data_IF_787362218782
#
_entry.id   IF_787362218782
#
_cell.length_a   1.000
_cell.length_b   1.000
_cell.length_c   1.000
_cell.angle_alpha   90.00
_cell.angle_beta   90.00
_cell.angle_gamma   90.00
#
_symmetry.space_group_name_H-M   'P 1'
#
loop_
_entity.id
_entity.type
_entity.pdbx_description
1 polymer ?
#
# COMPACT_ATOMS: atom_id res chain seq x y z
N UNK A 1 1.55 -5.06 22.63
CA UNK A 1 0.24 -5.38 22.65
C UNK A 1 -0.11 -6.81 22.26
N UNK A 2 0.78 -7.53 21.88
CA UNK A 2 0.57 -9.39 22.19
C UNK A 2 -0.20 -9.48 20.73
N UNK A 3 0.08 -9.00 19.88
CA UNK A 3 -0.81 -9.74 18.25
C UNK A 3 0.53 -10.59 18.15
N UNK A 4 -0.24 -11.76 16.92
CA UNK A 4 0.63 -12.23 16.81
C UNK A 4 0.52 -12.04 15.14
N UNK A 5 1.58 -11.49 14.19
CA UNK A 5 1.81 -10.97 13.12
C UNK A 5 2.78 -12.31 12.33
N UNK A 6 1.88 -11.96 10.85
CA UNK A 6 2.70 -12.61 9.97
C UNK A 6 2.24 -11.77 8.45
N UNK A 7 3.75 -11.29 7.90
CA UNK A 7 4.47 -9.90 7.41
C UNK A 7 4.30 -10.42 5.87
N UNK A 8 4.04 -10.31 4.64
CA UNK A 8 3.93 -10.65 3.12
C UNK A 8 4.36 -9.80 2.61
N UNK A 9 5.76 -10.28 2.04
CA UNK A 9 6.23 -9.03 1.00
C UNK A 9 6.93 -10.27 -0.57
N UNK A 10 6.94 -9.57 -1.55
CA UNK A 10 7.48 -10.48 -2.60
C UNK A 10 8.83 -10.73 -2.86
N UNK A 11 9.52 -9.27 -1.55
CA UNK A 11 10.98 -9.15 -1.65
C UNK A 11 11.63 -9.80 -0.78
N UNK A 12 12.79 -10.32 -1.40
CA UNK A 12 13.39 -11.69 -0.68
C UNK A 12 14.35 -10.47 0.52
N UNK A 13 14.57 -9.79 -0.02
CA UNK A 13 15.45 -9.01 0.52
C UNK A 13 14.66 -7.71 1.85
N UNK A 14 13.53 -7.34 1.63
CA UNK A 14 12.59 -6.91 2.40
C UNK A 14 12.23 -7.85 3.54
N UNK A 15 11.82 -9.24 2.96
CA UNK A 15 11.84 -9.71 4.07
C UNK A 15 12.88 -10.58 5.30
N UNK A 16 14.34 -10.53 4.40
CA UNK A 16 15.27 -11.07 5.04
C UNK A 16 15.61 -9.88 6.21
N UNK A 17 15.58 -8.13 6.14
CA UNK A 17 15.13 -6.95 6.68
C UNK A 17 14.63 -7.22 7.83
N UNK A 18 12.97 -7.63 7.64
CA UNK A 18 12.78 -8.04 8.48
C UNK A 18 12.48 -8.63 9.44
N UNK A 19 13.10 -10.10 9.12
CA UNK A 19 13.44 -11.04 9.98
C UNK A 19 14.72 -10.63 11.11
N UNK A 20 15.80 -9.77 10.30
CA UNK A 20 16.91 -9.58 11.33
C UNK A 20 16.39 -8.61 12.58
N UNK A 21 15.92 -7.96 11.74
CA UNK A 21 14.82 -6.74 12.66
C UNK A 21 14.16 -7.52 14.09
N UNK A 22 13.14 -8.26 13.78
CA UNK A 22 12.68 -9.22 14.98
C UNK A 22 13.23 -10.14 15.61
N UNK A 23 13.96 -10.75 15.13
CA UNK A 23 15.48 -11.15 15.75
C UNK A 23 16.07 -10.11 17.14
N UNK A 24 16.68 -8.73 16.18
CA UNK A 24 16.94 -7.90 16.95
C UNK A 24 16.11 -7.37 18.25
N UNK A 25 14.94 -7.00 17.77
CA UNK A 25 14.30 -6.74 18.49
C UNK A 25 13.51 -7.72 19.65
N UNK A 26 14.07 -8.76 19.59
CA UNK A 26 12.90 -9.97 20.21
C UNK A 26 12.07 -10.74 20.42
N UNK A 27 10.95 -10.37 19.08
CA UNK A 27 9.88 -10.41 18.49
C UNK A 27 9.26 -11.61 17.98
N UNK A 28 8.11 -12.00 18.10
CA UNK A 28 7.79 -12.85 17.83
C UNK A 28 7.16 -13.37 16.22
N UNK A 29 7.17 -12.48 15.34
CA UNK A 29 6.20 -12.53 14.09
C UNK A 29 7.13 -13.18 12.96
N UNK A 30 6.04 -13.64 12.30
CA UNK A 30 6.25 -14.11 10.91
C UNK A 30 6.45 -14.15 9.88
N UNK A 31 7.64 -14.38 8.36
CA UNK A 31 7.26 -13.47 7.34
C UNK A 31 7.42 -14.88 6.30
N UNK A 32 6.49 -14.29 5.62
CA UNK A 32 6.52 -14.78 4.43
C UNK A 32 7.10 -14.36 2.95
N UNK A 33 7.56 -14.59 2.38
CA UNK A 33 7.97 -14.27 0.53
C UNK A 33 7.50 -14.79 -0.13
N UNK A 34 6.86 -14.03 -0.75
CA UNK A 34 5.46 -14.66 -1.92
C UNK A 34 4.75 -13.10 -2.69
N UNK A 35 4.27 -13.67 -3.60
CA UNK A 35 3.21 -12.52 -4.44
C UNK A 35 2.27 -12.29 -3.79
N UNK A 36 1.25 -11.04 -3.29
CA UNK A 36 0.43 -11.16 -2.49
C UNK A 36 -0.91 -12.03 -3.00
N UNK A 37 -0.92 -12.61 -4.57
CA UNK A 37 -1.99 -13.24 -5.20
C UNK A 37 -1.63 -14.43 -4.69
N UNK A 38 -0.79 -15.40 -4.42
CA UNK A 38 -0.19 -16.61 -3.74
C UNK A 38 -0.61 -16.78 -2.22
N UNK A 39 -0.60 -15.64 -1.44
CA UNK A 39 -0.59 -15.80 0.02
C UNK A 39 -1.04 -16.65 0.56
N UNK A 40 -2.78 -16.44 0.24
CA UNK A 40 -3.92 -17.75 0.85
C UNK A 40 -3.25 -19.28 0.99
N UNK A 41 -2.67 -19.69 -0.63
CA UNK A 41 -1.95 -20.79 -0.65
C UNK A 41 -0.70 -21.40 0.18
N UNK A 42 -0.04 -19.99 -0.12
CA UNK A 42 1.59 -19.95 0.90
C UNK A 42 1.12 -20.07 2.23
N UNK A 43 0.54 -19.51 2.69
CA UNK A 43 -0.21 -19.38 4.23
C UNK A 43 -1.33 -20.55 4.36
N UNK A 44 -1.31 -21.73 3.81
CA UNK A 44 -2.13 -22.57 4.03
C UNK A 44 -3.44 -22.61 4.26
N UNK A 45 -4.27 -21.74 3.85
CA UNK A 45 -5.12 -21.11 4.09
C UNK A 45 -5.29 -20.77 6.06
N UNK A 46 -4.25 -19.94 6.71
CA UNK A 46 -4.56 -19.27 7.90
C UNK A 46 -5.29 -18.66 7.34
N UNK A 47 -6.20 -17.83 8.26
CA UNK A 47 -7.31 -16.80 8.27
C UNK A 47 -6.85 -16.06 9.23
N UNK A 48 -7.18 -14.51 9.45
CA UNK A 48 -6.59 -13.51 10.35
C UNK A 48 -7.64 -12.69 10.75
N UNK A 49 -7.41 -11.93 12.19
CA UNK A 49 -8.84 -11.59 12.67
C UNK A 49 -8.68 -9.77 12.09
N UNK A 50 -7.41 -9.80 11.49
CA UNK A 50 -7.26 -8.17 10.95
C UNK A 50 -6.29 -8.17 10.08
N UNK A 51 -6.11 -7.76 8.66
CA UNK A 51 -5.39 -7.90 7.76
C UNK A 51 -5.23 -6.23 7.00
N UNK A 52 -3.77 -5.88 7.00
CA UNK A 52 -3.37 -4.30 7.07
C UNK A 52 -2.54 -4.33 5.82
N UNK A 53 -2.97 -3.09 5.11
CA UNK A 53 -2.14 -2.89 3.79
C UNK A 53 -2.07 -1.36 4.65
N UNK A 54 -0.51 -0.88 3.72
CA UNK A 54 0.10 0.36 4.00
C UNK A 54 0.98 0.67 3.05
N UNK A 55 0.57 2.43 2.40
CA UNK A 55 1.81 3.01 2.29
C UNK A 55 2.41 2.57 0.67
N UNK A 56 1.60 2.58 -0.22
CA UNK A 56 2.41 2.36 -1.72
C UNK A 56 1.98 0.81 -1.85
N UNK A 57 1.11 -0.06 -1.52
CA UNK A 57 1.14 -1.14 -2.11
C UNK A 57 0.23 -1.07 -3.12
N UNK A 58 -1.21 -0.54 -3.04
CA UNK A 58 -1.98 -0.85 -4.27
C UNK A 58 -1.37 -0.65 -5.57
N UNK A 59 -0.41 0.47 -5.65
CA UNK A 59 -0.06 0.60 -7.02
C UNK A 59 1.29 -0.16 -7.66
N UNK A 60 1.80 -1.41 -6.74
CA UNK A 60 2.17 -2.25 -7.55
C UNK A 60 1.09 -3.62 -8.11
N UNK A 61 -0.09 -3.40 -7.41
CA UNK A 61 -0.76 -4.49 -7.76
C UNK A 61 -1.79 -4.29 -9.40
N UNK A 62 -1.67 -5.04 -10.55
CA UNK A 62 -2.38 -5.23 -11.25
C UNK A 62 -3.79 -5.69 -11.41
N UNK A 63 -4.55 -6.03 -10.91
CA UNK A 63 -5.81 -6.58 -10.58
C UNK A 63 -5.96 -6.12 -8.84
N UNK A 64 -6.66 -5.10 -8.27
CA UNK A 64 -7.47 -4.81 -7.81
C UNK A 64 -9.00 -6.41 -6.83
N UNK A 65 -9.40 -6.53 -8.15
CA UNK A 65 -10.59 -7.40 -7.97
C UNK A 65 -10.14 -8.74 -7.69
N UNK A 66 -8.86 -9.29 -7.77
CA UNK A 66 -7.98 -10.67 -7.68
C UNK A 66 -7.64 -10.18 -5.94
N UNK A 67 -6.65 -9.05 -5.65
CA UNK A 67 -6.36 -8.53 -4.37
C UNK A 67 -7.79 -8.55 -3.63
N UNK A 68 -8.43 -8.14 -3.56
CA UNK A 68 -9.68 -7.98 -2.43
C UNK A 68 -10.36 -9.42 -2.21
N UNK A 69 -10.20 -10.28 -3.74
CA UNK A 69 -10.38 -12.09 -3.24
C UNK A 69 -9.99 -12.28 -1.99
N UNK A 70 -8.24 -12.00 -2.14
CA UNK A 70 -7.48 -12.34 -0.81
C UNK A 70 -8.03 -11.99 -0.19
N UNK A 71 -7.61 -10.82 0.08
CA UNK A 71 -8.36 -10.44 1.48
C UNK A 71 -9.30 -10.99 2.27
N UNK A 72 -10.42 -11.19 1.07
CA UNK A 72 -11.50 -11.70 1.61
C UNK A 72 -11.52 -13.60 2.15
N UNK A 73 -10.30 -13.99 1.25
CA UNK A 73 -9.51 -15.30 1.45
C UNK A 73 -8.93 -15.33 3.09
N UNK A 74 -7.98 -14.49 3.45
CA UNK A 74 -7.56 -14.13 4.55
C UNK A 74 -8.18 -13.77 5.87
N UNK A 75 -9.01 -13.32 5.71
CA UNK A 75 -10.18 -13.43 7.01
C UNK A 75 -10.80 -14.04 7.38
N UNK A 76 -11.31 -14.05 9.17
CA UNK A 76 -11.89 -14.96 9.56
C UNK A 76 -13.26 -14.08 9.58
N UNK A 77 -14.49 -14.38 9.65
CA UNK A 77 -15.75 -14.37 9.49
C UNK A 77 -15.66 -13.19 10.62
N UNK A 78 -16.48 -12.39 10.80
CA UNK A 78 -16.17 -10.90 11.15
C UNK A 78 -14.82 -9.79 10.97
N UNK A 79 -13.68 -10.80 10.51
CA UNK A 79 -12.44 -10.19 11.01
C UNK A 79 -12.12 -8.80 10.00
N UNK A 80 -11.45 -7.85 10.15
CA UNK A 80 -11.16 -6.31 9.44
C UNK A 80 -9.78 -6.82 8.56
N UNK A 81 -10.12 -5.63 7.72
CA UNK A 81 -9.29 -5.07 6.84
C UNK A 81 -9.20 -3.28 7.18
N UNK A 82 -8.08 -3.21 7.08
CA UNK A 82 -7.66 -1.85 7.17
C UNK A 82 -6.28 -1.42 5.58
N UNK A 83 -6.68 -0.65 5.51
CA UNK A 83 -5.51 0.24 4.71
C UNK A 83 -5.72 1.61 4.71
N UNK A 84 -4.34 1.73 5.03
CA UNK A 84 -4.02 3.63 5.31
C UNK A 84 -3.42 3.40 3.49
N UNK A 85 -3.37 4.42 2.64
CA UNK A 85 -2.63 4.33 1.30
C UNK A 85 -2.40 5.52 0.81
N UNK A 86 -1.81 6.32 0.42
CA UNK A 86 -1.64 7.65 -0.50
C UNK A 86 -2.89 7.10 -1.33
N UNK A 87 -2.87 8.94 -1.86
CA UNK A 87 -4.19 9.20 -2.03
C UNK A 87 -3.93 9.12 -3.94
N UNK A 88 -4.63 8.92 -4.81
CA UNK A 88 -4.45 8.78 -6.16
C UNK A 88 -4.39 9.84 -6.89
N UNK A 89 -5.48 10.90 -5.93
CA UNK A 89 -4.67 12.23 -6.47
C UNK A 89 -3.11 12.87 -6.89
N UNK A 90 -2.26 12.08 -5.70
CA UNK A 90 -1.25 12.64 -5.51
C UNK A 90 0.10 12.21 -7.18
N UNK A 91 -0.37 10.55 -7.38
CA UNK A 91 0.09 10.57 -8.88
C UNK A 91 -0.11 10.93 -9.82
N UNK A 92 -0.89 11.84 -9.99
CA UNK A 92 -1.71 12.73 -11.02
C UNK A 92 -0.51 14.09 -11.53
N UNK A 93 0.05 14.19 -10.64
CA UNK A 93 1.12 15.24 -10.75
C UNK A 93 2.48 15.18 -10.73
N UNK A 94 3.25 16.19 -11.03
CA UNK A 94 4.64 16.18 -11.55
C UNK A 94 5.38 16.26 -10.31
N UNK A 95 6.53 16.09 -9.68
CA UNK A 95 7.49 15.98 -8.33
C UNK A 95 7.17 17.13 -7.85
N UNK A 96 7.10 18.70 -8.63
CA UNK A 96 6.54 19.65 -8.00
C UNK A 96 5.74 20.11 -8.01
N UNK A 97 4.54 19.46 -7.97
CA UNK A 97 2.83 19.79 -8.08
C UNK A 97 2.88 21.02 -9.16
N UNK A 98 3.07 21.32 -9.81
CA UNK A 98 3.12 22.32 -10.91
C UNK A 98 1.92 21.82 -11.69
N UNK A 99 2.00 20.68 -12.51
CA UNK A 99 0.67 20.66 -13.38
C UNK A 99 0.41 18.89 -13.15
N UNK A 100 -1.03 18.73 -13.48
CA UNK A 100 -1.14 17.31 -13.75
C UNK A 100 -0.56 16.73 -15.18
N UNK A 101 0.33 15.43 -14.36
CA UNK A 101 1.08 14.85 -16.12
C UNK A 101 0.25 13.17 -16.49
N UNK A 102 -0.25 13.12 -15.42
CA UNK A 102 -0.65 11.29 -14.67
C UNK A 102 -2.35 11.47 -14.96
N UNK A 103 -2.74 10.41 -15.68
CA UNK A 103 -4.19 9.98 -14.97
C UNK A 103 -4.18 9.47 -14.00
N UNK A 104 -5.72 10.37 -13.30
CA UNK A 104 -6.16 9.60 -12.14
C UNK A 104 -6.62 8.18 -12.20
N UNK A 105 -6.70 7.87 -12.99
CA UNK A 105 -6.93 6.06 -12.60
C UNK A 105 -6.78 5.25 -14.43
N UNK A 106 -6.20 4.41 -14.99
CA UNK A 106 -5.51 3.80 -15.86
C UNK A 106 -5.89 2.42 -15.75
N UNK A 107 -5.89 1.34 -16.65
CA UNK A 107 -5.84 -0.14 -17.12
C UNK A 107 -4.18 0.12 -16.86
N UNK A 108 -3.93 0.48 -17.83
CA UNK A 108 -2.53 0.09 -18.65
C UNK A 108 -1.36 0.66 -17.64
N UNK A 109 -0.32 -0.06 -16.77
CA UNK A 109 0.26 0.34 -16.30
C UNK A 109 1.05 1.40 -16.48
N UNK A 110 2.07 2.39 -15.91
CA UNK A 110 3.32 3.08 -15.98
C UNK A 110 4.34 2.10 -16.40
N UNK A 111 5.48 2.45 -17.24
CA UNK A 111 6.56 1.63 -16.98
C UNK A 111 7.41 2.81 -17.10
N UNK A 112 8.67 2.70 -15.91
CA UNK A 112 9.56 3.51 -15.77
C UNK A 112 10.98 2.76 -15.87
N UNK A 113 11.85 3.40 -16.77
CA UNK A 113 13.20 2.53 -16.45
C UNK A 113 14.19 3.73 -16.01
N UNK A 114 14.37 3.46 -14.54
CA UNK A 114 15.54 4.51 -13.87
C UNK A 114 16.39 3.37 -13.13
N UNK A 115 17.74 4.73 -13.23
CA UNK A 115 18.71 4.26 -12.77
C UNK A 115 18.91 3.94 -11.59
N UNK A 116 19.62 2.87 -10.64
CA UNK A 116 19.30 2.90 -9.32
C UNK A 116 20.34 4.01 -8.66
N UNK A 117 20.23 4.47 -8.00
CA UNK A 117 20.90 5.70 -7.01
C UNK A 117 21.98 5.16 -6.35
N UNK A 118 21.87 3.68 -6.13
CA UNK A 118 22.94 3.04 -5.50
C UNK A 118 24.32 2.77 -5.81
N UNK A 119 24.74 2.38 -7.76
CA UNK A 119 25.70 1.98 -8.14
C UNK A 119 26.02 2.74 -9.13
N UNK A 120 27.08 3.42 -9.05
CA UNK A 120 27.59 4.51 -10.19
C UNK A 120 28.64 3.70 -10.99
N UNK A 121 28.39 2.56 -10.66
CA UNK A 121 29.73 1.57 -12.05
C UNK A 121 29.04 1.09 -12.83
N UNK A 122 27.61 0.49 -12.37
CA UNK A 122 27.00 -0.84 -12.94
C UNK A 122 25.78 0.21 -13.96
N UNK A 123 25.60 0.14 -15.16
CA UNK A 123 24.34 0.59 -15.71
C UNK A 123 23.59 -0.51 -15.60
N UNK A 124 22.57 -0.55 -14.42
CA UNK A 124 21.20 -1.33 -14.03
C UNK A 124 21.01 -0.83 -14.29
N UNK A 125 19.59 -0.78 -15.42
CA UNK A 125 18.46 0.33 -15.42
C UNK A 125 17.29 -0.79 -14.47
N UNK A 126 16.98 -0.60 -13.50
CA UNK A 126 15.37 -1.13 -12.86
C UNK A 126 14.22 -0.70 -13.63
N UNK A 127 13.62 -1.40 -14.10
CA UNK A 127 12.05 -1.38 -14.87
C UNK A 127 11.24 -1.34 -13.60
N UNK A 128 10.87 -0.42 -13.40
CA UNK A 128 9.69 0.17 -12.59
C UNK A 128 7.90 -0.08 -13.24
N UNK A 129 7.23 -1.24 -12.52
CA UNK A 129 5.66 -1.15 -13.53
C UNK A 129 5.04 -0.83 -12.28
N UNK A 130 4.25 0.34 -12.25
CA UNK A 130 2.96 0.79 -11.67
C UNK A 130 1.73 1.23 -12.26
N UNK A 131 0.67 1.18 -11.47
CA UNK A 131 -0.43 1.40 -11.55
C UNK A 131 -1.09 2.88 -10.88
N UNK A 132 -1.99 3.49 -11.72
CA UNK A 132 -2.95 4.54 -11.11
C UNK A 132 -4.22 3.72 -10.85
N UNK A 133 -4.58 3.33 -9.53
CA UNK A 133 -6.14 2.98 -9.25
C UNK A 133 -6.90 4.44 -8.50
N UNK A 134 -8.01 4.75 -9.33
CA UNK A 134 -8.57 5.70 -8.25
C UNK A 134 -9.57 5.42 -7.28
N UNK A 135 -10.16 5.99 -6.62
CA UNK A 135 -10.48 5.44 -5.28
C UNK A 135 -11.66 4.37 -5.44
N UNK A 136 -12.40 4.70 -7.05
CA UNK A 136 -13.38 3.75 -7.13
C UNK A 136 -12.97 2.08 -7.53
N UNK A 137 -12.26 2.36 -8.20
CA UNK A 137 -11.36 0.99 -8.28
C UNK A 137 -11.13 0.18 -6.60
N UNK A 138 -10.26 0.63 -6.07
CA UNK A 138 -9.82 0.27 -4.63
C UNK A 138 -11.13 0.10 -3.92
N UNK A 139 -12.12 0.86 -3.53
CA UNK A 139 -13.27 0.43 -3.26
C UNK A 139 -14.28 -0.80 -3.36
N UNK A 140 -14.28 -0.40 -5.11
CA UNK A 140 -15.07 -1.90 -5.57
C UNK A 140 -13.86 -3.32 -5.48
N UNK A 141 -12.70 -3.53 -6.05
CA UNK A 141 -11.64 -4.49 -5.46
C UNK A 141 -12.63 -4.89 -3.83
N UNK A 142 -12.91 -4.23 -3.03
CA UNK A 142 -13.75 -4.55 -1.71
C UNK A 142 -14.76 -5.11 -2.11
N UNK A 143 -15.93 -4.03 -2.10
CA UNK A 143 -17.09 -4.41 -2.58
C UNK A 143 -17.66 -5.74 -3.29
N UNK A 144 -16.79 -5.68 -4.48
CA UNK A 144 -17.03 -7.14 -5.24
C UNK A 144 -16.36 -8.34 -4.91
N UNK A 145 -15.75 -8.54 -3.83
CA UNK A 145 -15.41 -9.65 -2.63
C UNK A 145 -16.69 -9.48 -1.32
N UNK A 146 -17.15 -8.80 -1.38
CA UNK A 146 -18.26 -8.85 0.03
C UNK A 146 -17.17 -8.45 1.30
N UNK A 147 -16.63 -7.66 1.27
CA UNK A 147 -15.79 -6.50 2.24
C UNK A 147 -17.01 -5.86 2.05
N UNK A 148 -17.87 -5.38 3.20
CA UNK A 148 -18.69 -4.45 3.65
C UNK A 148 -17.53 -3.27 4.10
N UNK A 149 -17.65 -1.92 3.56
CA UNK A 149 -16.49 -0.79 3.44
C UNK A 149 -17.07 -0.11 5.30
N UNK A 150 -16.73 -0.19 6.30
CA UNK A 150 -17.05 0.58 7.50
C UNK A 150 -16.99 1.93 8.13
N UNK A 151 -15.66 2.30 7.51
CA UNK A 151 -15.36 3.84 7.25
C UNK A 151 -14.32 4.03 6.33
N UNK A 152 -14.56 5.44 5.94
CA UNK A 152 -13.64 6.05 4.77
C UNK A 152 -12.94 7.04 5.16
N UNK A 153 -11.76 7.57 4.79
CA UNK A 153 -11.01 8.77 5.39
C UNK A 153 -10.31 9.66 4.36
N UNK A 154 -9.95 10.87 4.48
CA UNK A 154 -9.10 11.56 3.58
C UNK A 154 -8.44 12.55 4.53
N UNK A 155 -7.06 12.45 4.18
CA UNK A 155 -6.35 13.46 4.95
C UNK A 155 -4.93 14.50 4.00
N UNK A 156 -5.18 15.64 4.32
CA UNK A 156 -3.97 16.45 3.46
C UNK A 156 -3.14 16.21 4.23
N UNK A 157 -2.32 15.21 4.30
CA UNK A 157 -1.00 15.05 5.32
C UNK A 157 -0.59 13.86 5.04
N UNK A 158 0.66 13.64 5.35
CA UNK A 158 1.57 12.29 4.81
C UNK A 158 2.33 12.48 6.09
N UNK A 159 2.96 11.18 6.46
CA UNK A 159 3.64 10.63 7.51
C UNK A 159 4.99 10.95 7.16
N UNK A 160 5.02 11.00 5.86
CA UNK A 160 6.48 10.75 5.33
C UNK A 160 6.52 12.39 4.49
N UNK A 161 8.10 12.83 3.94
CA UNK A 161 8.31 13.88 3.26
C UNK A 161 8.73 13.15 1.61
N UNK A 162 7.42 12.64 0.79
CA UNK A 162 6.98 12.04 -0.36
C UNK A 162 8.27 12.19 -1.41
N UNK A 163 8.34 13.68 -1.49
CA UNK A 163 8.91 14.44 -2.43
C UNK A 163 9.90 15.26 -2.49
N UNK A 164 10.95 15.10 -1.25
CA UNK A 164 11.66 15.92 -0.55
C UNK A 164 11.67 17.34 -0.28
N UNK A 165 10.41 17.85 -1.17
CA UNK A 165 10.01 19.67 -0.72
C UNK A 165 8.99 19.43 -0.23
N UNK A 166 8.32 18.61 0.41
CA UNK A 166 7.04 18.90 1.53
C UNK A 166 7.39 19.88 2.91
N UNK A 167 6.54 20.43 3.00
CA UNK A 167 6.52 21.61 4.50
C UNK A 167 6.59 20.38 5.13
N UNK A 168 7.12 20.71 6.28
CA UNK A 168 7.28 20.12 7.81
C UNK A 168 6.34 21.04 8.39
N UNK A 169 5.41 20.04 9.32
CA UNK A 169 4.47 20.67 10.02
C UNK A 169 5.00 20.34 11.56
N UNK A 170 4.45 20.78 12.63
CA UNK A 170 4.74 21.05 13.91
C UNK A 170 4.61 19.49 14.32
N UNK A 171 3.48 18.56 14.16
CA UNK A 171 2.95 17.26 14.61
C UNK A 171 4.10 16.16 14.21
N UNK A 172 5.15 16.40 13.26
CA UNK A 172 6.13 15.73 12.32
C UNK A 172 5.35 14.79 11.40
N UNK A 173 4.37 15.61 10.84
CA UNK A 173 3.60 15.19 9.41
C UNK A 173 3.99 16.31 8.33
N UNK A 174 3.62 16.09 7.05
CA UNK A 174 4.26 16.65 5.70
C UNK A 174 2.95 17.64 4.78
N UNK A 175 3.12 18.23 4.26
CA UNK A 175 2.27 18.88 3.47
C UNK A 175 2.67 19.14 2.23
N UNK A 176 1.84 19.34 1.07
CA UNK A 176 2.90 20.34 0.26
C UNK A 176 2.54 21.12 -0.01
N UNK A 177 3.79 22.12 -0.08
CA UNK A 177 3.97 23.63 -0.16
C UNK A 177 3.19 24.08 -0.57
N UNK A 178 2.40 25.40 -0.19
CA UNK A 178 1.41 26.13 -0.97
C UNK A 178 0.34 26.21 -1.66
N UNK A 179 -0.05 24.58 -0.68
CA UNK A 179 -1.23 23.88 -0.89
C UNK A 179 -2.06 23.27 -0.04
N UNK A 180 -2.15 24.57 0.87
CA UNK A 180 -3.16 24.22 2.11
C UNK A 180 -4.37 23.46 2.41
N UNK A 181 -4.03 21.92 2.19
CA UNK A 181 -5.36 21.43 2.39
C UNK A 181 -6.05 21.12 0.97
N UNK A 182 -5.31 21.74 0.24
CA UNK A 182 -6.37 21.56 -1.34
C UNK A 182 -5.80 20.35 -2.28
N UNK A 183 -5.24 19.37 -1.63
CA UNK A 183 -5.27 17.83 -1.97
C UNK A 183 -4.84 17.10 -0.93
N UNK A 184 -5.67 16.12 -1.17
CA UNK A 184 -5.80 14.75 -0.15
C UNK A 184 -4.48 14.22 -0.55
N UNK A 185 -3.85 13.45 0.58
CA UNK A 185 -2.10 12.90 0.76
C UNK A 185 -2.48 12.00 1.23
N UNK A 186 -3.97 11.02 1.77
CA UNK A 186 -3.64 9.60 2.25
C UNK A 186 -5.08 9.71 2.11
N UNK A 187 -5.14 8.44 1.84
CA UNK A 187 -6.87 7.47 2.45
C UNK A 187 -6.51 6.36 3.73
N UNK A 188 -7.72 6.52 3.93
CA UNK A 188 -8.11 5.54 4.84
C UNK A 188 -9.25 4.66 4.88
N UNK A 189 -9.01 2.96 4.51
CA UNK A 189 -10.41 2.20 4.20
C UNK A 189 -10.28 1.28 5.69
N UNK A 190 -11.62 1.37 6.23
CA UNK A 190 -11.84 -0.05 7.51
C UNK A 190 -13.14 -0.89 6.93
N UNK A 191 -12.99 -2.26 5.98
CA UNK A 191 -13.50 -2.68 6.09
C UNK A 191 -13.95 -4.26 6.58
N UNK A 192 -14.84 -4.84 6.89
CA UNK A 192 -15.13 -6.31 7.87
C UNK A 192 -15.68 -7.17 6.22
N UNK A 193 -15.33 -8.29 6.91
CA UNK A 193 -15.98 -9.61 6.33
C UNK A 193 -17.44 -9.94 7.28
N UNK A 194 -18.52 -9.81 6.67
CA UNK A 194 -19.91 -10.58 7.22
C UNK A 194 -19.68 -11.88 7.60
N UNK A 195 -20.15 -12.12 9.45
CA UNK A 195 -20.05 -13.18 9.47
C UNK A 195 -20.83 -14.30 8.78
N UNK A 196 -21.05 -15.15 8.34
CA UNK A 196 -22.14 -16.18 7.62
C UNK A 196 -23.38 -16.44 8.83
#
# INVERSE_FOLDING_TARGET
>A
MGANIVGVDFSEEAIQTAKSLNEELGLNAQFCCCNIYDAPIMLKGQKFDIVYTSYGVVNWLPDLIQWGQVLSQMLKDGGKFVIVEFHPVLWMFDENFSQVRYAYSRKEPYIVEESTYTDSENDNRQKTVTWNHGLAVVLNGLLNNDLQVQSFGEYDYSPFNLFGNMAAEKNGTFKVAGKNGEIPLLFSVVAVKPSK
#
